data_IF_521175846022
#
_entry.id   IF_521175846022
#
_cell.length_a   1.000
_cell.length_b   1.000
_cell.length_c   1.000
_cell.angle_alpha   90.00
_cell.angle_beta   90.00
_cell.angle_gamma   90.00
#
_symmetry.space_group_name_H-M   'P 1'
#
loop_
_entity.id
_entity.type
_entity.pdbx_description
1 polymer ?
#
# COMPACT_ATOMS: atom_id res chain seq x y z
N UNK A 1 -77.37 -17.74 -29.01
CA UNK A 1 -76.00 -18.68 -29.61
C UNK A 1 -74.54 -17.96 -30.27
N UNK A 2 -75.32 -17.14 -31.55
CA UNK A 2 -74.68 -16.22 -31.99
C UNK A 2 -74.10 -14.82 -31.06
N UNK A 3 -75.22 -14.05 -30.16
CA UNK A 3 -74.59 -13.25 -29.49
C UNK A 3 -73.72 -13.30 -28.46
N UNK A 4 -73.85 -14.95 -27.68
CA UNK A 4 -72.51 -15.20 -26.97
C UNK A 4 -71.76 -15.78 -27.51
N UNK A 5 -71.28 -15.90 -28.64
CA UNK A 5 -69.83 -16.37 -29.14
C UNK A 5 -69.09 -14.81 -29.51
N UNK A 6 -70.06 -13.95 -30.29
CA UNK A 6 -69.70 -12.55 -30.37
C UNK A 6 -69.18 -12.04 -28.79
N UNK A 7 -69.47 -12.29 -27.88
CA UNK A 7 -69.51 -11.77 -26.45
C UNK A 7 -67.86 -12.47 -26.11
N UNK A 8 -67.70 -13.56 -26.66
CA UNK A 8 -66.27 -14.56 -26.12
C UNK A 8 -65.37 -14.22 -26.58
N UNK A 9 -65.43 -13.95 -28.30
CA UNK A 9 -64.22 -13.21 -29.07
C UNK A 9 -64.06 -12.37 -28.41
N UNK A 10 -65.02 -10.65 -27.95
CA UNK A 10 -65.08 -9.58 -27.31
C UNK A 10 -64.30 -9.92 -26.27
N UNK A 11 -64.59 -10.76 -25.67
CA UNK A 11 -63.01 -11.02 -24.31
C UNK A 11 -62.21 -11.81 -24.89
N UNK A 12 -61.77 -12.66 -25.60
CA UNK A 12 -60.65 -12.80 -26.11
C UNK A 12 -59.80 -11.88 -26.84
N UNK A 13 -60.03 -11.25 -27.16
CA UNK A 13 -59.81 -9.87 -28.29
C UNK A 13 -59.17 -8.69 -27.15
N UNK A 14 -59.86 -8.65 -26.21
CA UNK A 14 -59.44 -7.83 -24.93
C UNK A 14 -57.95 -8.43 -24.05
N UNK A 15 -57.94 -9.99 -24.10
CA UNK A 15 -57.29 -10.61 -23.35
C UNK A 15 -56.04 -10.14 -23.97
N UNK A 16 -56.10 -10.87 -25.72
CA UNK A 16 -54.70 -11.18 -26.23
C UNK A 16 -54.49 -9.64 -26.30
N UNK A 17 -55.19 -7.99 -26.52
CA UNK A 17 -54.80 -6.89 -26.51
C UNK A 17 -53.93 -6.99 -25.17
N UNK A 18 -54.45 -6.93 -23.81
CA UNK A 18 -53.34 -7.02 -22.34
C UNK A 18 -52.47 -7.97 -22.62
N UNK A 19 -52.04 -8.81 -23.21
CA UNK A 19 -50.74 -9.99 -23.26
C UNK A 19 -49.80 -9.11 -24.41
N UNK A 20 -50.34 -8.23 -25.37
CA UNK A 20 -49.85 -7.93 -26.15
C UNK A 20 -48.57 -6.70 -25.71
N UNK A 21 -49.76 -5.91 -24.70
CA UNK A 21 -49.61 -5.06 -24.52
C UNK A 21 -48.15 -5.18 -23.01
N UNK A 22 -48.56 -5.95 -21.96
CA UNK A 22 -47.91 -6.95 -21.03
C UNK A 22 -46.39 -7.42 -21.79
N UNK A 23 -46.44 -8.54 -23.29
CA UNK A 23 -45.07 -8.51 -23.15
C UNK A 23 -44.67 -7.96 -23.95
N UNK A 24 -44.91 -6.47 -24.22
CA UNK A 24 -44.08 -5.37 -25.28
C UNK A 24 -43.70 -4.73 -23.41
N UNK A 25 -44.32 -4.42 -22.68
CA UNK A 25 -43.46 -3.74 -21.47
C UNK A 25 -42.45 -4.86 -20.98
N UNK A 26 -42.50 -5.94 -21.08
CA UNK A 26 -41.63 -7.04 -20.25
C UNK A 26 -40.32 -7.35 -20.74
N UNK A 27 -40.44 -7.26 -22.65
CA UNK A 27 -39.23 -7.08 -23.57
C UNK A 27 -38.54 -5.99 -22.97
N UNK A 28 -39.46 -5.02 -23.43
CA UNK A 28 -38.35 -3.45 -22.92
C UNK A 28 -37.86 -3.57 -21.38
N UNK A 29 -38.38 -3.93 -20.35
CA UNK A 29 -38.15 -4.52 -19.30
C UNK A 29 -36.34 -5.67 -18.96
N UNK A 30 -36.82 -6.48 -19.93
CA UNK A 30 -35.54 -7.49 -20.10
C UNK A 30 -34.24 -6.63 -20.72
N UNK A 31 -34.90 -5.54 -21.98
CA UNK A 31 -33.54 -4.79 -22.34
C UNK A 31 -32.42 -3.86 -21.86
N UNK A 32 -33.84 -3.48 -21.00
CA UNK A 32 -33.26 -2.25 -19.63
C UNK A 32 -32.49 -3.60 -18.47
N UNK A 33 -32.80 -4.52 -18.23
CA UNK A 33 -32.06 -5.50 -17.33
C UNK A 33 -30.76 -5.63 -17.82
N UNK A 34 -30.78 -6.31 -19.56
CA UNK A 34 -29.43 -6.54 -19.99
C UNK A 34 -28.51 -5.85 -20.14
N UNK A 35 -28.70 -4.49 -20.54
CA UNK A 35 -27.77 -3.31 -20.28
C UNK A 35 -27.45 -2.94 -18.60
N UNK A 36 -28.45 -2.90 -17.47
CA UNK A 36 -27.77 -2.89 -16.29
C UNK A 36 -26.61 -4.49 -15.80
N UNK A 37 -27.07 -4.92 -16.59
CA UNK A 37 -26.02 -6.27 -16.20
C UNK A 37 -24.65 -6.34 -17.39
N UNK A 38 -24.33 -5.47 -18.14
CA UNK A 38 -23.66 -5.72 -18.82
C UNK A 38 -22.60 -4.15 -18.18
N UNK A 39 -23.87 -3.09 -17.91
CA UNK A 39 -23.07 -2.32 -16.92
C UNK A 39 -22.17 -2.73 -15.60
N UNK A 40 -22.93 -3.65 -14.97
CA UNK A 40 -22.29 -3.90 -13.94
C UNK A 40 -21.24 -4.91 -13.74
N UNK A 41 -21.37 -6.06 -15.25
CA UNK A 41 -20.27 -6.71 -15.12
C UNK A 41 -19.22 -6.11 -15.67
N UNK A 42 -18.80 -4.50 -16.46
CA UNK A 42 -17.67 -4.18 -16.61
C UNK A 42 -17.49 -3.32 -15.27
N UNK A 43 -18.24 -2.78 -14.63
CA UNK A 43 -18.04 -2.28 -13.51
C UNK A 43 -17.37 -3.52 -12.39
N UNK A 44 -17.61 -4.16 -12.24
CA UNK A 44 -17.22 -5.66 -11.83
C UNK A 44 -15.59 -5.96 -12.14
N UNK A 45 -15.40 -6.14 -13.64
CA UNK A 45 -14.31 -6.25 -14.13
C UNK A 45 -13.04 -5.01 -13.53
N UNK A 46 -13.90 -3.68 -13.91
CA UNK A 46 -12.99 -2.88 -13.93
C UNK A 46 -12.27 -2.70 -11.74
N UNK A 47 -13.09 -3.25 -11.24
CA UNK A 47 -12.63 -3.23 -9.87
C UNK A 47 -11.63 -4.42 -9.56
N UNK A 48 -12.30 -5.77 -10.18
CA UNK A 48 -11.04 -7.02 -10.32
C UNK A 48 -9.77 -6.39 -10.52
N UNK A 49 -9.67 -5.73 -11.82
CA UNK A 49 -8.56 -5.17 -12.09
C UNK A 49 -8.18 -4.36 -11.09
N UNK A 50 -7.92 -3.57 -10.69
CA UNK A 50 -7.91 -2.67 -9.88
C UNK A 50 -7.82 -3.06 -8.19
N UNK A 51 -8.23 -4.07 -7.83
CA UNK A 51 -7.89 -4.82 -7.02
C UNK A 51 -6.83 -5.78 -7.07
N UNK A 52 -6.33 -6.34 -8.29
CA UNK A 52 -5.28 -7.28 -8.37
C UNK A 52 -3.88 -6.05 -8.30
N UNK A 53 -4.07 -5.16 -8.85
CA UNK A 53 -3.22 -3.56 -9.10
C UNK A 53 -2.81 -3.59 -7.47
N UNK A 54 -3.56 -3.53 -6.64
CA UNK A 54 -3.73 -2.89 -5.24
C UNK A 54 -2.87 -4.00 -4.96
N UNK A 55 -3.07 -5.17 -4.84
CA UNK A 55 -2.56 -6.50 -4.08
C UNK A 55 -1.27 -6.53 -4.57
N UNK A 56 -0.73 -6.03 -5.67
CA UNK A 56 0.65 -5.92 -6.35
C UNK A 56 1.31 -5.03 -5.46
N UNK A 57 0.76 -3.78 -5.63
CA UNK A 57 1.72 -2.48 -4.83
C UNK A 57 1.39 -3.08 -3.43
N UNK A 58 0.30 -3.53 -2.68
CA UNK A 58 0.73 -3.94 -1.28
C UNK A 58 2.00 -4.53 -1.38
N UNK A 59 1.84 -6.02 -2.19
CA UNK A 59 3.17 -6.44 -1.91
C UNK A 59 4.48 -6.06 -1.93
N UNK A 60 4.72 -5.50 -3.51
CA UNK A 60 5.77 -4.24 -3.42
C UNK A 60 6.13 -3.63 -1.87
N UNK A 61 5.02 -3.08 -1.55
CA UNK A 61 5.44 -2.08 0.21
C UNK A 61 5.51 -2.67 0.86
N UNK A 62 5.28 -4.11 1.04
CA UNK A 62 5.88 -5.01 2.25
C UNK A 62 7.18 -5.24 2.10
N UNK A 63 7.67 -5.58 1.04
CA UNK A 63 8.74 -5.80 0.27
C UNK A 63 10.04 -4.39 0.56
N UNK A 64 9.47 -3.32 0.46
CA UNK A 64 10.38 -2.04 0.35
C UNK A 64 10.23 -2.16 2.72
N UNK A 65 9.28 -2.13 3.21
CA UNK A 65 9.01 -1.83 4.43
C UNK A 65 10.37 -2.80 5.21
N UNK A 66 10.43 -4.37 4.58
CA UNK A 66 11.52 -5.47 5.25
C UNK A 66 12.92 -4.90 4.57
N UNK A 67 12.89 -4.57 3.66
CA UNK A 67 14.18 -3.90 2.97
C UNK A 67 14.87 -2.35 3.83
N UNK A 68 13.50 -1.65 4.02
CA UNK A 68 14.04 -0.47 5.33
C UNK A 68 14.17 -0.93 6.57
N UNK A 69 13.42 -1.56 6.84
CA UNK A 69 13.37 -1.96 8.74
C UNK A 69 15.28 -3.04 8.59
N UNK A 70 15.76 -3.36 7.55
CA UNK A 70 17.22 -4.13 7.51
C UNK A 70 18.29 -2.72 7.51
N UNK A 71 17.65 -1.93 6.48
CA UNK A 71 18.72 -1.05 6.58
C UNK A 71 19.09 -0.01 7.57
N UNK A 72 17.77 0.15 8.46
CA UNK A 72 17.58 0.97 9.99
C UNK A 72 18.67 -0.05 10.97
N UNK A 73 18.36 -1.42 10.36
CA UNK A 73 19.35 -2.64 11.78
C UNK A 73 20.63 -2.18 11.51
N UNK A 74 21.39 -2.32 10.43
CA UNK A 74 22.14 -1.84 9.59
C UNK A 74 23.02 -0.46 10.01
N UNK A 75 22.22 0.26 9.99
CA UNK A 75 22.61 1.81 10.65
C UNK A 75 23.00 1.95 11.76
N UNK A 76 21.68 1.21 12.92
CA UNK A 76 21.83 0.97 14.20
C UNK A 76 22.74 0.54 14.88
N UNK A 77 23.29 -0.84 14.11
CA UNK A 77 24.65 -1.22 14.75
C UNK A 77 25.56 -0.46 14.31
N UNK A 78 25.48 0.52 13.27
CA UNK A 78 26.79 1.01 12.81
C UNK A 78 27.03 2.07 13.68
N UNK A 79 25.83 2.93 14.04
CA UNK A 79 26.40 4.23 15.26
C UNK A 79 26.37 3.57 16.87
N UNK A 80 25.95 2.43 16.73
CA UNK A 80 26.89 1.37 17.99
C UNK A 80 28.25 1.43 18.10
N UNK A 81 28.62 1.28 16.90
CA UNK A 81 30.27 0.90 16.41
C UNK A 81 30.86 1.84 16.45
N UNK A 82 30.45 2.90 15.75
CA UNK A 82 30.71 4.51 16.24
C UNK A 82 30.64 5.28 17.54
N UNK A 83 29.75 5.21 18.14
CA UNK A 83 29.59 5.08 19.31
C UNK A 83 30.89 4.57 20.46
N UNK A 84 31.24 2.97 20.32
CA UNK A 84 31.83 2.55 20.90
C UNK A 84 33.70 3.02 20.29
N UNK A 85 33.53 3.66 19.11
CA UNK A 85 35.07 3.86 18.88
C UNK A 85 35.26 5.24 19.31
N UNK A 86 34.30 6.01 19.57
CA UNK A 86 34.36 7.05 19.89
C UNK A 86 34.86 7.14 21.23
N UNK A 87 33.92 6.32 22.39
CA UNK A 87 34.92 6.23 23.55
C UNK A 87 36.02 6.06 23.69
N UNK A 88 36.42 5.11 22.72
CA UNK A 88 37.81 4.38 22.62
C UNK A 88 38.92 5.61 22.24
N UNK A 89 38.27 6.11 21.35
CA UNK A 89 39.00 7.70 21.20
C UNK A 89 39.17 8.33 22.68
N UNK A 90 38.30 8.57 23.26
CA UNK A 90 38.30 9.41 23.93
C UNK A 90 38.88 9.35 25.24
N UNK A 91 39.00 7.96 25.71
CA UNK A 91 39.70 7.39 26.55
C UNK A 91 41.24 7.12 25.98
N UNK A 92 41.87 7.05 24.77
CA UNK A 92 43.38 7.26 24.47
C UNK A 92 43.54 8.81 24.54
N UNK A 93 42.85 9.51 24.82
CA UNK A 93 43.59 10.48 25.01
C UNK A 93 44.42 11.17 26.05
N UNK A 94 45.81 11.79 26.02
CA UNK A 94 46.87 11.60 26.78
C UNK A 94 46.34 12.17 28.27
N UNK A 95 46.70 11.12 28.89
CA UNK A 95 45.96 11.65 30.39
C UNK A 95 46.69 13.16 30.76
N UNK A 96 45.96 14.21 31.57
CA UNK A 96 46.96 15.43 31.66
C UNK A 96 47.80 15.00 32.68
N UNK A 97 47.69 14.37 33.20
CA UNK A 97 49.34 13.82 34.20
C UNK A 97 50.18 13.35 33.86
N UNK A 98 50.42 12.38 32.88
CA UNK A 98 50.80 12.31 31.63
C UNK A 98 51.86 12.93 30.99
N UNK A 99 50.80 14.36 30.17
CA UNK A 99 51.38 14.74 29.45
C UNK A 99 52.07 16.12 30.58
N UNK A 100 52.09 16.27 31.69
CA UNK A 100 52.71 16.99 32.77
C UNK A 100 54.08 16.41 33.12
N UNK A 101 53.98 14.68 33.34
CA UNK A 101 55.44 13.97 33.66
C UNK A 101 56.27 14.42 32.12
N UNK A 102 55.64 14.33 31.03
CA UNK A 102 56.73 14.78 30.00
C UNK A 102 57.03 16.34 29.60
N UNK A 103 56.13 17.10 30.49
CA UNK A 103 57.14 18.53 30.23
C UNK A 103 57.60 18.77 30.89
N UNK A 104 57.69 17.68 32.24
CA UNK A 104 59.12 17.88 33.68
C UNK A 104 60.12 17.74 32.77
N UNK A 105 59.61 16.46 32.31
CA UNK A 105 61.13 15.45 31.34
C UNK A 105 61.57 16.39 30.32
N UNK A 106 61.17 16.96 29.83
CA UNK A 106 61.40 17.50 28.80
C UNK A 106 62.22 19.20 29.08
N UNK A 107 61.82 19.76 30.83
CA UNK A 107 62.43 20.49 31.16
C UNK A 107 63.65 20.28 31.85
N UNK A 108 63.89 19.20 32.50
CA UNK A 108 64.97 19.06 32.88
C UNK A 108 66.08 18.39 31.98
N UNK A 109 65.93 18.01 30.44
CA UNK A 109 66.55 17.99 29.57
C UNK A 109 66.97 19.10 29.19
N UNK A 110 66.53 20.19 28.94
CA UNK A 110 66.88 21.55 28.47
C UNK A 110 67.77 21.88 29.99
N UNK A 111 67.74 21.95 30.75
CA UNK A 111 68.63 22.43 32.13
C UNK A 111 69.74 21.54 31.57
N UNK A 112 69.99 20.62 31.62
CA UNK A 112 71.60 19.76 31.13
C UNK A 112 72.08 19.85 30.12
N UNK A 113 70.93 20.00 29.24
CA UNK A 113 71.50 20.67 28.00
C UNK A 113 72.54 22.04 28.20
N UNK A 114 71.89 23.18 28.60
CA UNK A 114 72.31 24.12 29.38
C UNK A 114 73.70 24.47 29.69
N UNK A 115 73.94 23.42 30.74
CA UNK A 115 75.07 22.79 31.77
C UNK A 115 76.66 22.65 30.84
#
# INVERSE_FOLDING_TARGET
MLKELVQELNQILTEVEVLTKENGELRTEKETINSQLLTANESLRVALESKATLETEVNTLNTTVENLNSTITEKDNRITELQNRITELENQTVDPVDLEELRSIVAELKAILAE
#
